data_IF_467301471785
#
_entry.id   IF_467301471785
#
_cell.length_a   1.000
_cell.length_b   1.000
_cell.length_c   1.000
_cell.angle_alpha   90.00
_cell.angle_beta   90.00
_cell.angle_gamma   90.00
#
_symmetry.space_group_name_H-M   'P 1'
#
loop_
_entity.id
_entity.type
_entity.pdbx_description
1 polymer ?
#
# COMPACT_ATOMS: atom_id res chain seq x y z
N UNK A 1 22.98 2.33 -13.02
CA UNK A 1 21.61 3.10 -14.05
C UNK A 1 21.01 3.80 -13.02
N UNK A 2 20.22 4.91 -13.72
CA UNK A 2 20.19 5.98 -13.30
C UNK A 2 18.46 4.95 -12.29
N UNK A 3 18.41 5.76 -11.14
CA UNK A 3 17.31 4.92 -10.26
C UNK A 3 15.78 5.79 -11.29
N UNK A 4 14.86 5.00 -11.35
CA UNK A 4 13.44 5.42 -12.17
C UNK A 4 13.45 6.62 -11.47
N UNK A 5 12.46 7.83 -12.42
CA UNK A 5 12.31 8.67 -11.38
C UNK A 5 10.29 8.75 -10.78
N UNK A 6 9.97 7.47 -10.65
CA UNK A 6 9.13 7.07 -9.64
C UNK A 6 9.00 5.55 -9.59
N UNK A 7 9.38 4.95 -7.91
CA UNK A 7 8.68 3.86 -7.73
C UNK A 7 7.78 3.37 -7.21
N UNK A 8 6.45 2.18 -7.49
CA UNK A 8 5.66 2.03 -7.13
C UNK A 8 5.75 0.59 -6.27
N UNK A 9 4.82 0.33 -5.18
CA UNK A 9 4.67 -0.91 -4.93
C UNK A 9 3.74 -1.31 -4.18
N UNK A 10 2.69 -2.32 -4.57
CA UNK A 10 1.59 -2.87 -4.50
C UNK A 10 1.38 -4.34 -3.52
N UNK A 11 0.20 -3.97 -2.81
CA UNK A 11 -0.06 -4.66 -2.19
C UNK A 11 -0.19 -6.13 -2.56
N UNK A 12 -0.10 -7.38 -2.26
CA UNK A 12 -0.19 -8.37 -2.69
C UNK A 12 -1.59 -9.08 -3.13
N UNK A 13 -2.23 -9.00 -4.37
CA UNK A 13 -3.43 -9.35 -4.64
C UNK A 13 -3.71 -10.94 -4.32
N UNK A 14 -2.95 -11.92 -3.93
CA UNK A 14 -4.11 -13.01 -2.96
C UNK A 14 -4.52 -12.94 -2.51
N UNK A 15 -4.85 -11.83 -0.93
CA UNK A 15 -5.76 -12.07 -0.50
C UNK A 15 -7.36 -11.42 -1.09
N UNK A 16 -7.11 -10.71 -1.62
CA UNK A 16 -8.16 -9.74 -2.42
C UNK A 16 -8.94 -11.43 -3.19
N UNK A 17 -8.10 -11.45 -4.18
CA UNK A 17 -8.70 -12.34 -5.05
C UNK A 17 -9.45 -13.84 -4.40
N UNK A 18 -8.81 -14.22 -3.34
CA UNK A 18 -9.19 -15.26 -2.42
C UNK A 18 -10.81 -14.95 -1.46
N UNK A 19 -10.57 -13.49 -0.85
CA UNK A 19 -11.66 -12.99 -0.79
C UNK A 19 -13.42 -12.65 -1.47
N UNK A 20 -12.76 -12.74 -3.00
CA UNK A 20 -13.64 -12.14 -3.66
C UNK A 20 -14.27 -13.62 -4.12
N UNK A 21 -13.70 -14.80 -4.18
CA UNK A 21 -13.83 -16.36 -5.20
C UNK A 21 -14.29 -16.72 -4.03
N UNK A 22 -14.69 -16.49 -2.18
CA UNK A 22 -15.14 -17.03 -0.96
C UNK A 22 -16.54 -16.44 -1.13
N UNK A 23 -16.38 -14.94 -1.35
CA UNK A 23 -17.62 -13.95 -1.86
C UNK A 23 -18.69 -14.83 -2.35
N UNK A 24 -18.34 -14.92 -3.98
CA UNK A 24 -18.85 -15.66 -5.03
C UNK A 24 -19.70 -16.85 -4.32
N UNK A 25 -18.81 -17.43 -3.50
CA UNK A 25 -19.01 -19.57 -3.56
C UNK A 25 -20.17 -19.15 -2.57
N UNK A 26 -20.55 -18.38 -1.61
CA UNK A 26 -21.15 -17.93 -0.33
C UNK A 26 -22.00 -17.38 -0.69
N UNK A 27 -22.29 -16.49 -2.31
CA UNK A 27 -23.60 -15.78 -2.88
C UNK A 27 -24.20 -17.12 -3.31
N UNK A 28 -23.87 -17.57 -4.26
CA UNK A 28 -23.97 -18.75 -5.32
C UNK A 28 -24.93 -19.71 -4.09
N UNK A 29 -24.31 -20.28 -2.94
CA UNK A 29 -24.94 -21.29 -2.34
C UNK A 29 -26.50 -20.62 -1.44
N UNK A 30 -25.78 -19.40 -1.19
CA UNK A 30 -27.84 -18.31 -0.61
C UNK A 30 -28.39 -18.48 -1.70
N UNK A 31 -28.34 -18.20 -2.59
CA UNK A 31 -29.49 -18.22 -4.21
C UNK A 31 -29.88 -19.31 -4.39
N UNK A 32 -29.50 -19.97 -4.15
CA UNK A 32 -29.09 -21.73 -4.94
C UNK A 32 -30.24 -22.71 -3.94
N UNK A 33 -29.96 -22.86 -2.38
CA UNK A 33 -30.62 -23.40 -1.52
C UNK A 33 -31.14 -22.84 -0.44
N UNK A 34 -31.48 -21.45 -0.31
CA UNK A 34 -31.95 -20.20 0.57
C UNK A 34 -33.69 -20.06 -0.15
N UNK A 35 -34.78 -19.67 0.54
CA UNK A 35 -36.10 -18.64 0.70
C UNK A 35 -35.95 -17.09 0.54
N UNK A 36 -34.42 -17.09 1.38
CA UNK A 36 -34.58 -15.57 1.20
C UNK A 36 -33.74 -14.79 -0.03
N UNK A 37 -34.07 -15.51 -1.39
CA UNK A 37 -33.56 -15.05 -2.99
C UNK A 37 -33.02 -13.74 -2.92
N UNK A 38 -34.32 -13.19 -2.58
CA UNK A 38 -34.31 -11.25 -2.54
C UNK A 38 -33.71 -10.54 -2.01
N UNK A 39 -33.67 -10.96 -0.62
CA UNK A 39 -32.30 -10.32 0.26
C UNK A 39 -31.36 -10.71 0.08
N UNK A 40 -30.74 -12.53 -0.50
CA UNK A 40 -30.15 -12.58 -0.84
C UNK A 40 -28.82 -12.07 -2.57
N UNK A 41 -30.14 -11.75 -3.45
CA UNK A 41 -29.41 -10.82 -4.29
C UNK A 41 -29.28 -9.59 -3.77
N UNK A 42 -29.43 -8.92 -2.92
CA UNK A 42 -29.21 -7.55 -2.65
C UNK A 42 -28.00 -7.62 -1.95
N UNK A 43 -27.88 -7.98 -0.67
CA UNK A 43 -26.44 -8.52 -0.03
C UNK A 43 -25.37 -8.77 -1.04
N UNK A 44 -25.63 -9.80 -1.59
CA UNK A 44 -24.61 -11.00 -2.95
C UNK A 44 -24.02 -9.57 -3.84
N UNK A 45 -25.22 -9.04 -4.27
CA UNK A 45 -24.58 -7.84 -5.51
C UNK A 45 -23.86 -6.70 -4.57
N UNK A 46 -24.06 -6.39 -3.38
CA UNK A 46 -23.82 -5.26 -2.73
C UNK A 46 -21.84 -6.28 -2.40
N UNK A 47 -21.89 -7.01 -1.88
CA UNK A 47 -20.71 -7.85 -1.17
C UNK A 47 -19.66 -8.21 -3.16
N UNK A 48 -20.29 -8.65 -3.53
CA UNK A 48 -19.61 -8.90 -5.13
C UNK A 48 -19.03 -7.47 -5.68
N UNK A 49 -19.85 -6.06 -5.53
CA UNK A 49 -19.30 -4.76 -6.15
C UNK A 49 -18.16 -4.74 -5.40
N UNK A 50 -18.52 -5.02 -4.00
CA UNK A 50 -17.49 -4.03 -3.01
C UNK A 50 -16.09 -5.25 -3.27
N UNK A 51 -15.79 -6.45 -3.47
CA UNK A 51 -15.06 -7.22 -3.22
C UNK A 51 -14.22 -6.85 -4.55
N UNK A 52 -15.08 -6.63 -5.84
CA UNK A 52 -14.73 -6.27 -7.32
C UNK A 52 -13.88 -5.24 -6.78
N UNK A 53 -14.06 -3.81 -6.41
CA UNK A 53 -13.74 -2.59 -5.86
C UNK A 53 -12.24 -2.49 -4.93
N UNK A 54 -12.46 -3.48 -3.99
CA UNK A 54 -11.50 -4.30 -3.10
C UNK A 54 -9.99 -4.63 -4.25
N UNK A 55 -10.34 -5.61 -4.82
CA UNK A 55 -9.65 -6.42 -6.36
C UNK A 55 -8.86 -5.04 -6.73
N UNK A 56 -9.83 -4.22 -6.92
CA UNK A 56 -9.50 -2.86 -8.66
C UNK A 56 -8.03 -2.30 -7.56
N UNK A 57 -8.63 -1.69 -6.28
CA UNK A 57 -8.05 -1.44 -5.35
C UNK A 57 -6.24 -1.56 -5.24
N UNK A 58 -6.25 -2.96 -5.15
CA UNK A 58 -4.62 -3.71 -4.92
C UNK A 58 -4.36 -3.58 -6.49
N UNK A 59 -5.59 -3.88 -7.14
CA UNK A 59 -4.13 -3.54 -8.62
C UNK A 59 -3.61 -2.23 -9.20
N UNK A 60 -4.82 -1.40 -8.82
CA UNK A 60 -4.60 0.07 -9.31
C UNK A 60 -3.90 0.48 -8.43
N UNK A 61 -4.21 0.94 -6.87
CA UNK A 61 -3.23 1.93 -6.37
C UNK A 61 -1.97 0.99 -5.48
N UNK A 62 -0.96 1.80 -5.47
CA UNK A 62 0.15 1.42 -4.97
C UNK A 62 -0.04 1.97 -3.75
N UNK A 63 0.51 0.51 -2.62
CA UNK A 63 0.49 1.17 -1.41
C UNK A 63 1.80 1.82 -0.74
N UNK A 64 2.97 2.14 -1.40
CA UNK A 64 4.00 2.54 -1.60
C UNK A 64 4.14 3.44 -2.69
N UNK A 65 4.58 4.92 -2.98
CA UNK A 65 5.27 5.31 -4.25
C UNK A 65 6.79 6.38 -3.57
N UNK A 66 7.52 6.08 -4.34
CA UNK A 66 8.96 6.86 -4.10
C UNK A 66 9.50 7.95 -5.38
N UNK A 67 8.92 9.03 -5.31
CA UNK A 67 9.63 9.98 -6.13
C UNK A 67 10.71 11.47 -6.20
N UNK A 68 10.95 12.09 -7.11
CA UNK A 68 11.93 13.32 -6.80
C UNK A 68 10.98 13.70 -5.72
N UNK A 69 9.99 14.21 -4.91
CA UNK A 69 9.76 14.96 -4.20
C UNK A 69 9.47 14.02 -2.69
N UNK A 70 9.21 12.60 -2.50
CA UNK A 70 8.66 12.53 -1.42
C UNK A 70 8.73 11.01 -1.15
N UNK A 71 8.65 10.09 0.18
CA UNK A 71 7.33 9.07 -0.16
C UNK A 71 5.83 9.40 -0.06
N UNK A 72 5.25 8.48 -0.39
CA UNK A 72 3.93 8.65 -0.93
C UNK A 72 3.01 7.75 -0.35
N UNK A 73 2.51 7.32 0.89
CA UNK A 73 1.32 6.43 1.13
C UNK A 73 0.07 7.02 0.59
N UNK A 74 -0.61 5.63 0.96
CA UNK A 74 -2.25 6.27 0.58
C UNK A 74 -2.92 7.17 1.02
N UNK A 75 -2.65 7.07 2.31
CA UNK A 75 -2.88 8.51 2.79
C UNK A 75 -2.70 9.40 3.39
N UNK A 76 -1.09 9.49 3.36
CA UNK A 76 -0.35 10.51 3.61
C UNK A 76 1.34 10.33 2.53
N UNK A 77 1.01 11.85 2.26
CA UNK A 77 2.69 12.30 1.56
C UNK A 77 3.83 12.90 2.71
N UNK A 78 4.87 12.16 2.50
CA UNK A 78 6.14 12.51 3.21
C UNK A 78 7.22 12.92 2.33
N UNK A 79 7.87 14.75 2.31
CA UNK A 79 8.57 14.95 1.38
C UNK A 79 10.10 14.68 1.76
N UNK A 80 10.67 14.86 0.93
CA UNK A 80 12.11 14.13 1.49
C UNK A 80 12.76 15.27 2.29
N UNK A 81 12.38 16.75 1.83
CA UNK A 81 13.10 17.90 2.62
C UNK A 81 13.04 18.30 3.43
N UNK A 82 12.17 17.50 4.36
CA UNK A 82 11.43 17.27 5.76
C UNK A 82 11.72 16.06 6.88
N UNK A 83 12.36 15.13 5.74
CA UNK A 83 12.80 13.97 6.54
C UNK A 83 14.15 13.80 6.99
N UNK A 84 14.64 13.76 8.56
CA UNK A 84 15.81 13.41 9.00
C UNK A 84 15.90 12.44 8.71
N UNK A 85 15.12 11.05 9.17
CA UNK A 85 15.50 9.85 9.03
C UNK A 85 14.61 9.45 8.80
N UNK A 86 14.10 8.22 8.31
CA UNK A 86 13.42 6.99 8.07
C UNK A 86 14.26 5.52 8.14
N UNK A 87 13.56 4.93 9.34
CA UNK A 87 13.13 3.29 9.73
C UNK A 87 12.37 2.74 9.06
N UNK A 88 13.12 1.76 8.37
CA UNK A 88 11.59 0.28 8.01
C UNK A 88 12.34 -0.62 8.23
N UNK A 89 10.77 -1.42 9.44
CA UNK A 89 10.99 -2.31 10.32
C UNK A 89 9.98 -3.18 9.38
N UNK A 90 10.18 -4.69 9.18
CA UNK A 90 9.55 -5.75 8.84
C UNK A 90 9.32 -6.08 10.00
N UNK A 91 7.48 -6.89 9.89
CA UNK A 91 6.87 -7.26 11.09
C UNK A 91 5.79 -8.85 9.86
N UNK A 92 5.49 -9.53 11.10
CA UNK A 92 4.80 -10.84 10.64
C UNK A 92 3.81 -10.29 9.29
N UNK A 93 3.44 -9.31 9.17
CA UNK A 93 2.00 -9.54 8.49
C UNK A 93 2.64 -7.90 7.58
N UNK A 94 3.59 -7.42 7.54
CA UNK A 94 4.07 -6.31 6.53
C UNK A 94 4.98 -5.05 7.25
N UNK A 95 5.26 -3.89 6.60
CA UNK A 95 6.24 -2.99 6.71
C UNK A 95 6.04 -1.70 7.83
N UNK A 96 6.20 -1.30 8.66
CA UNK A 96 6.48 -0.01 9.57
C UNK A 96 7.33 0.62 9.08
N UNK A 97 6.51 2.19 8.87
CA UNK A 97 7.42 3.69 8.43
C UNK A 97 7.83 4.40 9.58
N UNK A 98 8.95 4.24 10.59
CA UNK A 98 9.20 5.15 11.67
C UNK A 98 10.00 6.28 10.37
N UNK A 99 9.44 7.69 10.92
CA UNK A 99 9.83 8.89 9.90
C UNK A 99 9.77 9.92 11.33
N UNK A 100 11.09 10.30 11.50
CA UNK A 100 11.68 11.37 12.00
C UNK A 100 11.78 12.38 11.14
N UNK A 101 11.13 13.81 11.29
CA UNK A 101 10.98 15.06 10.85
C UNK A 101 12.59 15.52 11.20
N UNK A 102 12.85 17.11 10.12
CA UNK A 102 14.03 17.79 10.74
C UNK A 102 12.91 18.94 12.03
N UNK A 103 11.85 19.08 11.84
CA UNK A 103 11.44 19.54 12.74
C UNK A 103 10.92 19.17 14.47
N UNK A 104 11.36 17.50 14.48
CA UNK A 104 11.29 16.79 15.66
C UNK A 104 9.93 16.22 15.82
N UNK A 105 9.06 16.52 15.21
CA UNK A 105 7.62 15.69 14.86
C UNK A 105 7.86 14.18 14.27
N UNK A 106 7.32 13.50 14.84
CA UNK A 106 7.47 11.55 14.41
C UNK A 106 6.08 11.21 14.02
N UNK A 107 6.27 10.38 13.00
CA UNK A 107 5.04 9.82 12.14
C UNK A 107 5.72 8.41 12.42
N UNK A 108 5.05 7.35 12.21
CA UNK A 108 4.41 5.98 12.20
C UNK A 108 3.61 5.16 11.36
N UNK A 109 3.95 4.90 10.32
CA UNK A 109 2.56 4.36 9.11
C UNK A 109 2.94 2.82 9.10
N UNK A 110 2.16 1.97 8.93
CA UNK A 110 1.96 0.75 9.00
C UNK A 110 1.51 0.45 7.84
N UNK A 111 1.93 -0.60 6.81
CA UNK A 111 1.34 -1.09 6.03
C UNK A 111 1.35 -2.33 5.91
N UNK A 112 0.24 -2.68 5.70
CA UNK A 112 0.04 -4.20 5.81
C UNK A 112 -0.30 -5.52 4.69
N UNK A 113 -0.25 -6.60 4.66
CA UNK A 113 0.14 -7.31 3.54
C UNK A 113 1.54 -6.93 2.51
N UNK A 114 2.27 -6.38 3.12
CA UNK A 114 3.83 -5.90 2.19
C UNK A 114 4.45 -7.06 1.98
N UNK A 115 4.75 -7.35 0.81
CA UNK A 115 5.84 -8.58 0.17
C UNK A 115 6.99 -8.18 0.49
N UNK A 116 7.54 -9.44 1.30
CA UNK A 116 8.59 -9.26 2.03
C UNK A 116 10.03 -8.97 1.14
N UNK A 117 9.98 -9.31 0.09
CA UNK A 117 10.99 -9.17 -1.32
C UNK A 117 10.65 -7.84 -1.22
N UNK A 118 9.88 -7.41 -2.11
CA UNK A 118 9.58 -6.06 -1.98
C UNK A 118 9.94 -4.70 -0.80
N UNK A 119 9.93 -5.27 0.33
CA UNK A 119 10.69 -4.44 1.54
C UNK A 119 12.21 -4.50 1.59
N UNK A 120 12.70 -5.61 1.20
CA UNK A 120 13.89 -5.69 0.39
C UNK A 120 14.62 -4.56 -0.48
N UNK A 121 13.58 -4.56 -1.33
CA UNK A 121 13.76 -3.40 -2.76
C UNK A 121 13.69 -2.32 -2.33
N UNK A 122 12.49 -1.87 -1.88
CA UNK A 122 11.86 -0.74 -1.04
C UNK A 122 13.28 -0.23 0.15
N UNK A 123 13.64 -0.83 0.83
CA UNK A 123 14.42 -0.20 1.69
C UNK A 123 15.65 0.47 1.28
N UNK A 124 16.37 -0.40 -0.20
CA UNK A 124 17.23 -0.32 -0.75
C UNK A 124 16.99 1.35 -1.58
N UNK A 125 15.78 1.78 -2.18
CA UNK A 125 15.68 2.51 -2.99
C UNK A 125 15.23 3.82 -1.92
N UNK A 126 14.69 3.21 -0.37
CA UNK A 126 14.61 4.67 0.22
C UNK A 126 15.99 5.34 0.79
N UNK A 127 16.94 4.48 0.82
CA UNK A 127 18.29 4.90 1.07
C UNK A 127 18.82 5.60 -0.21
N UNK A 128 18.52 5.10 -1.15
CA UNK A 128 19.52 5.82 -2.79
C UNK A 128 18.78 6.62 -3.14
N UNK A 129 17.12 6.86 -2.75
CA UNK A 129 16.88 8.11 -3.48
C UNK A 129 16.57 9.52 -2.04
N UNK A 130 16.52 8.84 -1.11
CA UNK A 130 17.17 9.77 -0.02
C UNK A 130 18.32 10.09 0.14
N UNK A 131 19.87 9.56 -0.81
CA UNK A 131 21.22 10.45 -1.11
C UNK A 131 20.72 11.00 -1.93
N UNK A 132 20.63 10.62 -3.19
CA UNK A 132 20.32 11.48 -4.55
C UNK A 132 19.62 12.62 -4.14
N UNK A 133 18.29 12.96 -3.80
CA UNK A 133 17.23 14.21 -3.70
C UNK A 133 17.88 14.87 -2.32
N UNK A 134 18.58 14.52 -1.10
CA UNK A 134 19.10 14.87 -0.24
C UNK A 134 19.64 16.29 -0.65
N UNK A 135 20.96 15.75 -1.40
CA UNK A 135 21.87 16.78 -1.96
C UNK A 135 21.22 17.57 -2.54
N UNK A 136 20.23 18.03 -3.46
CA UNK A 136 19.78 18.81 -4.07
C UNK A 136 18.95 19.63 -3.48
N UNK A 137 18.79 19.74 -2.35
CA UNK A 137 18.07 20.66 -0.74
C UNK A 137 19.15 21.51 -0.55
N UNK A 138 20.59 20.61 0.18
CA UNK A 138 21.37 21.31 0.67
C UNK A 138 22.06 22.26 -0.38
N UNK A 139 21.85 22.46 -1.44
CA UNK A 139 23.07 23.51 -2.28
C UNK A 139 22.05 24.52 -2.64
N UNK A 140 20.57 24.46 -2.01
CA UNK A 140 20.09 25.65 -2.71
C UNK A 140 20.07 26.97 -1.48
N UNK A 141 20.66 26.01 -0.27
CA UNK A 141 20.48 27.38 1.10
C UNK A 141 21.64 28.27 0.87
#
# INVERSE_FOLDING_TARGET
MPIPDVKKYFETKRNSVFSLILTVTIFLLLILFTEYREWSLRIGIFAALFGLYKLYKVITEPQVMLDAQGVHFRTVSVYWKDIRRIILTFEKTGVRFHVDFENGKKMTEAIDNFPLFSYFDLKMDVRSFKKKFRKKFVLKQ
#
